data_IF_875897118508
#
_entry.id   IF_875897118508
#
_cell.length_a   1.000
_cell.length_b   1.000
_cell.length_c   1.000
_cell.angle_alpha   90.00
_cell.angle_beta   90.00
_cell.angle_gamma   90.00
#
_symmetry.space_group_name_H-M   'P 1'
#
loop_
_entity.id
_entity.type
_entity.pdbx_description
1 polymer ?
#
# COMPACT_ATOMS: atom_id res chain seq x y z
N UNK A 1 -13.64 12.17 -24.27
CA UNK A 1 -12.28 11.83 -24.07
C UNK A 1 -11.96 10.71 -22.81
N UNK A 2 -12.42 11.03 -21.79
CA UNK A 2 -12.23 10.31 -20.84
C UNK A 2 -13.57 8.68 -21.46
N UNK A 3 -14.69 8.73 -21.86
CA UNK A 3 -15.05 7.58 -22.33
C UNK A 3 -14.50 6.52 -23.19
N UNK A 4 -13.84 7.68 -24.52
CA UNK A 4 -13.03 6.72 -25.04
C UNK A 4 -11.99 5.99 -24.71
N UNK A 5 -11.32 6.61 -23.44
CA UNK A 5 -10.52 6.13 -22.43
C UNK A 5 -10.82 4.88 -21.55
N UNK A 6 -11.69 5.27 -21.06
CA UNK A 6 -12.50 3.84 -19.97
C UNK A 6 -12.84 2.89 -21.26
N UNK A 7 -13.58 2.87 -22.21
CA UNK A 7 -13.92 2.03 -22.90
C UNK A 7 -12.70 1.55 -24.05
N UNK A 8 -11.71 1.81 -23.93
CA UNK A 8 -10.60 1.09 -24.58
C UNK A 8 -9.53 0.45 -23.60
N UNK A 9 -9.79 0.76 -22.45
CA UNK A 9 -9.18 0.25 -21.24
C UNK A 9 -9.85 -1.07 -20.89
N UNK A 10 -11.41 -1.01 -21.09
CA UNK A 10 -11.85 -1.97 -20.61
C UNK A 10 -12.27 -2.66 -21.95
N UNK A 11 -12.11 -2.61 -23.75
CA UNK A 11 -12.22 -3.41 -24.16
C UNK A 11 -10.33 -3.94 -24.17
N UNK A 12 -9.77 -4.00 -23.49
CA UNK A 12 -8.11 -4.37 -23.66
C UNK A 12 -8.37 -5.38 -22.55
N UNK A 13 -9.23 -4.49 -21.35
CA UNK A 13 -9.04 -5.97 -20.66
C UNK A 13 -9.94 -7.10 -20.81
N UNK A 14 -10.87 -6.68 -21.68
CA UNK A 14 -11.91 -7.78 -22.24
C UNK A 14 -11.05 -8.86 -23.44
N UNK A 15 -10.42 -8.24 -24.48
CA UNK A 15 -9.37 -8.71 -25.29
C UNK A 15 -8.72 -9.37 -24.77
N UNK A 16 -7.83 -8.77 -23.27
CA UNK A 16 -6.94 -9.92 -22.61
C UNK A 16 -7.18 -10.84 -21.79
N UNK A 17 -8.50 -11.06 -21.18
CA UNK A 17 -9.29 -12.15 -20.59
C UNK A 17 -9.97 -12.63 -21.58
N UNK A 18 -10.21 -12.71 -22.89
CA UNK A 18 -11.06 -13.44 -24.23
C UNK A 18 -9.57 -14.34 -24.44
N UNK A 19 -8.44 -13.63 -24.99
CA UNK A 19 -7.42 -14.56 -25.10
C UNK A 19 -6.82 -15.26 -24.51
N UNK A 20 -7.10 -14.88 -22.62
CA UNK A 20 -6.36 -16.58 -21.53
C UNK A 20 -7.48 -17.36 -21.88
N UNK A 21 -9.43 -17.05 -21.74
CA UNK A 21 -10.16 -17.87 -21.94
C UNK A 21 -9.84 -19.23 -22.85
N UNK A 22 -9.28 -18.32 -24.30
CA UNK A 22 -9.23 -19.18 -25.82
C UNK A 22 -8.08 -19.04 -25.68
N UNK A 23 -6.91 -19.52 -25.07
CA UNK A 23 -5.53 -19.97 -24.85
C UNK A 23 -5.19 -20.82 -26.27
N UNK A 24 -5.92 -22.11 -26.23
CA UNK A 24 -5.78 -23.09 -26.82
C UNK A 24 -6.22 -22.71 -28.57
N UNK A 25 -6.37 -21.58 -28.80
CA UNK A 25 -6.17 -21.34 -30.37
C UNK A 25 -6.04 -19.62 -30.73
N UNK A 26 -5.84 -18.68 -29.33
CA UNK A 26 -5.03 -17.32 -29.14
C UNK A 26 -3.69 -17.70 -28.93
N UNK A 27 -2.88 -18.46 -28.31
CA UNK A 27 -1.35 -18.60 -27.72
C UNK A 27 -0.83 -19.11 -29.22
N UNK A 28 -0.22 -18.36 -29.79
CA UNK A 28 1.12 -18.34 -31.02
C UNK A 28 2.32 -17.87 -30.23
N UNK A 29 2.89 -18.90 -30.40
CA UNK A 29 4.63 -18.68 -29.86
C UNK A 29 5.36 -17.98 -31.55
N UNK A 30 5.77 -16.88 -31.67
CA UNK A 30 6.25 -16.62 -32.88
C UNK A 30 8.10 -17.25 -33.06
N UNK A 31 7.33 -17.63 -34.45
CA UNK A 31 8.85 -18.56 -35.19
C UNK A 31 10.14 -17.83 -35.42
N UNK A 32 10.04 -16.26 -35.49
CA UNK A 32 10.91 -15.45 -35.91
C UNK A 32 11.83 -14.57 -34.81
N UNK A 33 11.94 -15.30 -33.34
CA UNK A 33 12.23 -15.38 -32.32
C UNK A 33 13.73 -16.34 -31.55
N UNK A 34 13.76 -17.19 -32.43
CA UNK A 34 14.98 -18.47 -32.26
C UNK A 34 14.74 -18.59 -30.99
N UNK A 35 13.31 -19.05 -30.81
CA UNK A 35 12.62 -19.70 -29.25
C UNK A 35 13.09 -21.30 -29.60
N UNK A 36 13.81 -22.35 -28.41
CA UNK A 36 14.43 -23.70 -28.87
C UNK A 36 13.00 -24.21 -28.50
N UNK A 37 12.81 -25.30 -28.97
CA UNK A 37 11.81 -26.31 -28.81
C UNK A 37 11.75 -26.68 -27.75
N UNK A 38 12.86 -26.92 -27.01
CA UNK A 38 12.68 -27.67 -25.74
C UNK A 38 11.93 -25.88 -24.33
N UNK A 39 11.78 -24.59 -25.75
CA UNK A 39 11.55 -23.46 -24.61
C UNK A 39 10.18 -23.75 -25.07
N UNK A 40 9.52 -23.71 -25.83
CA UNK A 40 8.14 -23.57 -26.90
C UNK A 40 7.39 -24.76 -26.20
N UNK A 41 7.93 -26.11 -26.05
CA UNK A 41 7.45 -27.34 -25.41
C UNK A 41 6.99 -26.80 -23.82
N UNK A 42 7.75 -26.11 -23.13
CA UNK A 42 7.76 -26.27 -21.81
C UNK A 42 6.76 -24.64 -21.53
N UNK A 43 6.59 -23.97 -22.50
CA UNK A 43 5.48 -22.63 -23.03
C UNK A 43 4.79 -23.07 -22.33
N UNK A 44 4.09 -24.15 -23.64
CA UNK A 44 2.59 -24.82 -23.74
C UNK A 44 2.21 -25.85 -22.76
N UNK A 45 3.57 -26.63 -22.39
CA UNK A 45 2.94 -27.51 -20.90
C UNK A 45 2.38 -26.58 -20.08
N UNK A 46 2.88 -25.25 -19.77
CA UNK A 46 2.71 -24.67 -18.79
C UNK A 46 0.95 -23.97 -19.26
N UNK A 47 0.83 -23.29 -20.47
CA UNK A 47 -0.15 -22.72 -20.65
C UNK A 47 -1.00 -23.74 -21.49
N UNK A 48 -1.57 -24.66 -20.32
CA UNK A 48 -2.61 -25.92 -20.81
C UNK A 48 -3.72 -26.11 -19.82
N UNK A 49 -4.80 -26.40 -20.08
CA UNK A 49 -5.73 -26.91 -19.30
C UNK A 49 -5.26 -27.21 -17.71
N UNK A 50 -5.75 -26.67 -16.41
CA UNK A 50 -5.59 -27.48 -15.29
C UNK A 50 -5.13 -28.93 -14.90
N UNK A 51 -5.70 -29.51 -15.66
CA UNK A 51 -5.93 -31.10 -15.98
C UNK A 51 -4.58 -31.53 -16.14
N UNK A 52 -3.89 -31.11 -17.12
CA UNK A 52 -2.76 -31.39 -17.70
C UNK A 52 -1.95 -30.39 -17.89
N UNK A 53 -2.09 -29.52 -16.80
CA UNK A 53 -1.02 -29.05 -17.00
C UNK A 53 0.53 -29.41 -16.12
N UNK A 54 1.71 -28.94 -16.95
CA UNK A 54 3.05 -29.46 -15.92
C UNK A 54 3.00 -28.83 -14.50
N UNK A 55 3.36 -29.51 -13.55
CA UNK A 55 3.67 -29.51 -12.28
C UNK A 55 2.32 -30.03 -11.57
N UNK A 56 1.15 -30.68 -12.32
CA UNK A 56 0.07 -31.31 -11.39
C UNK A 56 0.68 -31.94 -10.47
N UNK A 57 1.38 -33.12 -10.89
CA UNK A 57 2.29 -34.62 -10.21
C UNK A 57 2.81 -34.22 -9.13
N UNK A 58 3.30 -32.65 -9.31
CA UNK A 58 4.47 -32.42 -8.26
C UNK A 58 5.39 -31.51 -8.95
N UNK A 59 6.60 -30.91 -8.40
CA UNK A 59 7.67 -30.25 -9.05
C UNK A 59 8.62 -31.29 -9.81
N UNK A 60 8.97 -32.32 -9.29
CA UNK A 60 9.53 -33.00 -10.10
C UNK A 60 10.03 -33.17 -11.53
N UNK A 61 8.32 -32.94 -12.35
CA UNK A 61 7.77 -33.12 -14.08
C UNK A 61 8.36 -31.44 -14.12
N UNK A 62 8.40 -30.46 -13.62
CA UNK A 62 9.08 -29.43 -13.96
C UNK A 62 10.47 -29.50 -13.47
N UNK A 63 10.97 -30.31 -12.77
CA UNK A 63 12.58 -30.52 -13.18
C UNK A 63 13.29 -30.97 -14.06
N UNK A 64 12.41 -32.02 -14.51
CA UNK A 64 12.65 -33.00 -15.31
C UNK A 64 12.61 -32.48 -17.08
N UNK A 65 12.03 -31.51 -17.09
CA UNK A 65 11.99 -30.79 -18.55
C UNK A 65 13.05 -30.69 -18.91
N UNK A 66 12.73 -30.99 -20.64
CA UNK A 66 14.56 -30.98 -21.48
C UNK A 66 15.11 -29.35 -21.79
N UNK A 67 14.02 -28.25 -21.45
CA UNK A 67 14.80 -27.08 -21.44
C UNK A 67 15.82 -26.90 -20.48
N UNK A 68 15.27 -27.36 -19.40
CA UNK A 68 16.38 -27.38 -18.17
C UNK A 68 17.59 -28.24 -18.11
N UNK A 69 17.62 -29.35 -18.95
CA UNK A 69 18.93 -30.13 -18.88
C UNK A 69 20.17 -30.01 -18.86
N UNK A 70 20.88 -29.15 -19.89
CA UNK A 70 21.96 -28.26 -20.57
C UNK A 70 22.37 -26.97 -19.32
N UNK A 71 21.63 -26.64 -18.45
CA UNK A 71 21.60 -25.30 -17.86
C UNK A 71 23.21 -25.65 -16.63
N UNK A 72 23.81 -24.81 -16.36
CA UNK A 72 25.60 -24.99 -16.21
C UNK A 72 25.34 -25.03 -14.52
N UNK A 73 23.84 -24.97 -13.91
CA UNK A 73 23.71 -25.18 -12.50
C UNK A 73 22.77 -26.23 -12.22
N UNK A 74 22.90 -27.10 -11.04
CA UNK A 74 21.79 -27.87 -10.46
C UNK A 74 20.56 -27.32 -9.66
N UNK A 75 19.75 -28.10 -9.61
CA UNK A 75 18.41 -27.24 -8.61
C UNK A 75 18.98 -27.12 -7.14
N UNK A 76 20.28 -27.83 -7.10
CA UNK A 76 20.74 -27.72 -5.52
C UNK A 76 21.55 -26.15 -5.17
N UNK A 77 22.13 -26.24 -6.50
CA UNK A 77 23.21 -25.45 -6.44
C UNK A 77 22.80 -23.68 -7.16
N UNK A 78 21.51 -23.84 -7.29
CA UNK A 78 21.63 -22.80 -8.39
C UNK A 78 21.66 -21.17 -7.97
N UNK A 79 21.11 -21.26 -6.41
CA UNK A 79 20.90 -20.19 -5.82
C UNK A 79 23.02 -19.35 -5.03
N UNK A 80 23.51 -20.45 -5.43
CA UNK A 80 25.26 -19.83 -5.28
C UNK A 80 25.53 -20.02 -6.74
N UNK A 81 25.37 -20.27 -8.12
CA UNK A 81 25.50 -20.02 -9.39
C UNK A 81 25.70 -18.49 -9.78
N UNK A 82 26.64 -17.80 -10.44
CA UNK A 82 27.00 -16.31 -10.53
C UNK A 82 25.00 -16.26 -11.22
N UNK A 83 24.43 -15.18 -11.05
CA UNK A 83 23.33 -14.62 -11.73
C UNK A 83 23.94 -14.09 -13.30
N UNK A 84 22.82 -13.87 -13.89
CA UNK A 84 23.37 -13.44 -15.76
C UNK A 84 23.64 -11.68 -15.56
N UNK A 85 23.15 -10.97 -14.56
CA UNK A 85 23.23 -10.11 -13.94
C UNK A 85 23.21 -9.60 -12.53
N UNK A 86 24.83 -8.66 -12.59
CA UNK A 86 24.96 -8.14 -10.76
C UNK A 86 24.47 -6.93 -11.32
N UNK A 87 23.78 -6.29 -10.39
CA UNK A 87 23.31 -4.63 -10.00
C UNK A 87 24.55 -4.26 -9.58
N UNK A 88 25.24 -3.22 -10.37
CA UNK A 88 25.92 -2.27 -9.66
C UNK A 88 25.29 -1.23 -8.66
N UNK A 89 25.41 -1.12 -7.46
CA UNK A 89 25.15 -0.65 -6.34
C UNK A 89 26.05 0.57 -5.74
N UNK A 90 25.58 1.90 -5.61
CA UNK A 90 26.22 3.27 -5.35
C UNK A 90 26.29 3.39 -3.27
N UNK A 91 25.54 2.59 -3.09
CA UNK A 91 25.43 1.92 -1.54
C UNK A 91 23.94 1.53 -0.71
N UNK A 92 24.01 1.37 0.55
CA UNK A 92 23.15 0.71 1.00
C UNK A 92 21.48 1.46 0.77
N UNK A 93 21.39 2.36 0.71
CA UNK A 93 20.22 2.96 0.29
C UNK A 93 20.06 3.19 -1.65
N UNK A 94 20.84 2.65 -2.37
CA UNK A 94 20.29 3.02 -4.01
C UNK A 94 19.40 2.11 -3.92
N UNK A 95 18.48 2.78 -4.54
CA UNK A 95 17.24 2.46 -5.61
C UNK A 95 17.06 2.52 -6.64
N UNK A 96 17.65 2.79 -7.52
CA UNK A 96 18.94 2.93 -8.77
C UNK A 96 17.85 1.46 -9.89
N UNK A 97 17.84 0.35 -8.84
CA UNK A 97 17.07 -0.55 -9.65
C UNK A 97 15.69 -1.14 -9.98
N UNK A 98 14.75 0.25 -9.22
CA UNK A 98 13.85 0.53 -8.91
C UNK A 98 13.28 1.58 -9.81
N UNK A 99 12.03 1.91 -10.26
CA UNK A 99 11.46 3.17 -11.35
C UNK A 99 11.00 4.41 -10.25
N UNK A 100 11.34 5.33 -10.42
CA UNK A 100 11.34 6.63 -9.64
C UNK A 100 9.40 6.54 -9.78
N UNK A 101 9.09 6.53 -8.61
CA UNK A 101 7.77 6.66 -8.16
C UNK A 101 6.40 7.83 -8.80
N UNK A 102 6.12 7.18 -9.99
CA UNK A 102 4.90 8.29 -10.57
C UNK A 102 3.79 8.43 -9.79
N UNK A 103 4.30 9.43 -9.15
CA UNK A 103 3.00 10.37 -8.49
C UNK A 103 2.26 9.22 -7.35
N UNK A 104 2.36 9.11 -6.20
CA UNK A 104 1.78 8.63 -4.90
C UNK A 104 0.80 10.18 -4.84
N UNK A 105 -0.28 10.60 -5.43
CA UNK A 105 -1.04 11.90 -5.26
C UNK A 105 -2.55 11.17 -4.57
N UNK A 106 -2.07 9.82 -3.71
CA UNK A 106 -3.33 9.18 -3.00
C UNK A 106 -3.23 10.17 -2.09
N UNK A 107 -3.94 11.58 -1.93
CA UNK A 107 -4.82 11.82 -0.52
C UNK A 107 -4.97 10.79 0.48
N UNK A 108 -3.88 10.64 1.38
CA UNK A 108 -4.60 9.89 2.53
C UNK A 108 -6.02 9.26 2.13
N UNK A 109 -6.55 8.33 1.71
CA UNK A 109 -7.83 7.71 2.43
C UNK A 109 -8.30 8.17 3.69
N UNK A 110 -8.54 9.03 4.42
CA UNK A 110 -9.04 8.79 5.77
C UNK A 110 -10.52 7.87 5.79
N UNK A 111 -10.44 6.94 6.35
CA UNK A 111 -11.85 6.56 6.47
C UNK A 111 -12.71 7.16 6.79
N UNK A 112 -14.17 7.11 6.84
CA UNK A 112 -15.01 7.91 7.34
C UNK A 112 -15.12 7.17 8.87
N UNK A 113 -15.16 8.48 9.48
CA UNK A 113 -15.41 7.94 11.20
C UNK A 113 -17.40 7.25 11.13
N UNK A 114 -17.51 7.13 10.36
CA UNK A 114 -18.87 6.64 10.11
C UNK A 114 -19.10 4.95 11.16
N UNK A 115 -18.43 4.39 11.40
CA UNK A 115 -18.90 3.26 12.20
C UNK A 115 -18.44 2.78 13.53
N UNK A 116 -19.82 3.28 13.85
CA UNK A 116 -20.29 3.35 15.84
C UNK A 116 -19.57 2.31 16.63
N UNK A 117 -18.96 0.99 15.75
CA UNK A 117 -18.70 -0.12 16.54
C UNK A 117 -17.09 -0.49 16.25
N UNK A 118 -16.17 0.96 15.57
CA UNK A 118 -14.61 0.89 15.79
C UNK A 118 -14.10 -0.44 15.42
N UNK A 119 -14.49 -1.19 14.84
CA UNK A 119 -14.10 -2.39 14.31
C UNK A 119 -13.01 -2.47 13.35
N UNK A 120 -12.85 -1.43 12.77
CA UNK A 120 -12.08 -1.32 11.38
C UNK A 120 -10.80 -1.88 11.51
N UNK A 121 -10.18 -2.06 12.58
CA UNK A 121 -8.67 -2.26 13.20
C UNK A 121 -9.19 -3.61 13.22
N UNK A 122 -9.94 -4.60 13.22
CA UNK A 122 -10.07 -6.10 13.75
C UNK A 122 -9.43 -6.99 12.89
N UNK A 123 -9.17 -6.83 11.33
CA UNK A 123 -8.48 -7.08 10.30
C UNK A 123 -7.28 -7.59 10.39
N UNK A 124 -6.80 -6.37 11.25
CA UNK A 124 -5.23 -6.36 11.49
C UNK A 124 -4.61 -6.86 13.04
N UNK A 125 -5.65 -7.59 13.50
CA UNK A 125 -5.05 -7.89 14.96
C UNK A 125 -4.35 -8.99 14.81
N UNK A 126 -2.82 -9.09 15.33
CA UNK A 126 -2.00 -10.10 15.08
C UNK A 126 -1.22 -9.70 13.93
N UNK A 127 -0.48 -8.70 13.23
CA UNK A 127 -0.27 -8.21 12.24
C UNK A 127 1.35 -7.78 12.97
N UNK A 128 0.99 -7.22 14.06
CA UNK A 128 2.52 -7.29 14.71
C UNK A 128 3.41 -7.68 14.71
N UNK A 129 4.60 -8.08 14.34
CA UNK A 129 5.79 -9.51 14.53
C UNK A 129 7.00 -8.96 14.67
N UNK A 130 7.79 -9.15 15.97
CA UNK A 130 9.52 -9.09 16.13
C UNK A 130 10.16 -10.68 16.12
N UNK A 131 10.76 -10.27 15.40
CA UNK A 131 11.71 -11.56 15.53
C UNK A 131 12.42 -11.80 16.76
N UNK A 132 12.75 -10.68 17.89
CA UNK A 132 13.30 -10.98 19.05
C UNK A 132 12.71 -11.87 20.13
N UNK A 133 11.26 -11.89 20.47
CA UNK A 133 10.30 -12.76 20.99
C UNK A 133 10.60 -14.41 20.78
N UNK A 134 10.50 -14.64 19.37
CA UNK A 134 10.82 -15.98 18.85
C UNK A 134 12.30 -16.40 19.48
N UNK A 135 12.99 -16.02 19.70
CA UNK A 135 14.39 -16.05 20.18
C UNK A 135 15.03 -16.24 21.56
N UNK A 136 13.81 -15.42 22.51
CA UNK A 136 13.98 -15.37 23.91
C UNK A 136 13.00 -16.27 24.52
N UNK A 137 12.48 -16.80 23.80
CA UNK A 137 11.58 -17.96 24.27
C UNK A 137 12.44 -18.79 24.48
N UNK A 138 13.21 -18.76 25.69
CA UNK A 138 14.06 -20.53 25.83
C UNK A 138 12.75 -21.22 26.81
N UNK A 139 11.93 -22.06 26.56
CA UNK A 139 11.11 -22.99 26.66
C UNK A 139 10.89 -22.84 28.38
N UNK A 140 11.32 -22.36 28.98
CA UNK A 140 11.42 -22.29 30.60
C UNK A 140 10.90 -21.28 31.50
N UNK A 141 10.71 -20.26 31.02
CA UNK A 141 10.66 -18.67 31.71
C UNK A 141 9.15 -18.43 31.71
N UNK A 142 8.21 -19.09 32.58
CA UNK A 142 7.01 -18.50 32.84
C UNK A 142 7.21 -17.28 33.03
N UNK A 143 6.71 -15.80 32.55
CA UNK A 143 6.21 -14.55 32.76
C UNK A 143 6.02 -14.15 34.23
N UNK A 144 6.50 -13.16 34.58
CA UNK A 144 6.02 -12.66 36.02
C UNK A 144 6.10 -11.32 35.62
N UNK A 145 4.93 -10.44 35.50
CA UNK A 145 4.90 -8.85 35.92
C UNK A 145 4.78 -8.51 37.03
N UNK A 146 5.50 -7.38 37.59
CA UNK A 146 5.80 -7.20 38.81
C UNK A 146 4.68 -6.12 38.89
N UNK A 147 3.50 -6.55 39.65
CA UNK A 147 2.73 -5.62 40.55
C UNK A 147 2.96 -4.92 41.78
N UNK A 148 2.72 -3.74 41.50
CA UNK A 148 3.34 -2.96 43.01
C UNK A 148 2.15 -3.34 44.46
N UNK A 149 2.82 -3.03 45.18
CA UNK A 149 2.15 -3.09 46.60
C UNK A 149 2.97 -2.60 47.86
N UNK A 150 2.36 -1.43 48.45
CA UNK A 150 2.93 -0.90 49.58
C UNK A 150 2.44 -1.75 50.73
N UNK A 151 3.85 -1.75 51.53
CA UNK A 151 3.45 -1.73 53.45
C UNK A 151 4.04 -2.51 54.25
N UNK A 152 4.41 -1.56 55.06
CA UNK A 152 5.81 -2.25 55.92
C UNK A 152 5.40 -3.16 57.60
N UNK A 153 6.42 -3.77 58.12
CA UNK A 153 6.17 -4.63 59.24
C UNK A 153 6.76 -3.52 60.42
N UNK A 154 5.91 -3.15 61.58
CA UNK A 154 6.46 -3.34 62.75
C UNK A 154 6.92 -4.30 63.84
N UNK A 155 7.46 -4.35 65.08
CA UNK A 155 7.35 -5.15 66.01
C UNK A 155 9.02 -5.67 66.35
N UNK A 156 9.98 -6.02 67.09
CA UNK A 156 9.50 -5.51 68.69
C UNK A 156 10.71 -5.89 69.76
N UNK A 157 11.25 -5.33 70.33
CA UNK A 157 12.06 -5.09 71.27
C UNK A 157 11.97 -6.58 71.84
N UNK A 158 13.61 -7.49 72.48
CA UNK A 158 13.19 -7.39 74.28
C UNK A 158 14.89 -6.53 74.65
N UNK A 159 15.07 -5.97 75.39
CA UNK A 159 15.82 -5.32 76.07
C UNK A 159 16.62 -6.82 77.24
N UNK A 160 17.42 -6.74 77.71
CA UNK A 160 18.12 -7.34 79.13
C UNK A 160 19.80 -7.56 79.35
N UNK A 161 19.72 -6.87 81.04
CA UNK A 161 20.95 -7.25 81.78
C UNK A 161 22.04 -7.15 81.36
N UNK A 162 22.83 -5.64 82.54
CA UNK A 162 24.12 -5.91 82.88
C UNK A 162 24.42 -6.89 83.97
N UNK A 163 25.89 -7.18 84.47
CA UNK A 163 26.09 -6.46 85.76
C UNK A 163 27.57 -6.43 85.15
N UNK A 164 28.10 -5.30 86.31
CA UNK A 164 29.14 -4.60 87.14
C UNK A 164 30.50 -5.74 86.45
N UNK A 165 31.63 -5.20 85.86
CA UNK A 165 32.74 -4.60 86.83
C UNK A 165 34.21 -4.58 86.03
N UNK A 166 34.31 -3.48 86.75
CA UNK A 166 36.20 -2.73 86.99
C UNK A 166 37.20 -3.50 85.50
N UNK A 167 37.38 -2.16 84.68
CA UNK A 167 38.62 -2.13 84.05
C UNK A 167 39.19 -2.89 82.88
N UNK A 168 38.86 -1.64 82.16
CA UNK A 168 39.50 -1.68 80.19
C UNK A 168 38.42 -0.84 80.21
N UNK A 169 38.74 0.87 80.43
CA UNK A 169 37.72 1.29 79.74
C UNK A 169 37.61 2.48 78.60
N UNK A 170 38.95 2.40 77.68
CA UNK A 170 39.94 3.41 76.73
C UNK A 170 39.82 2.76 75.65
N UNK A 171 40.59 1.32 75.35
CA UNK A 171 40.81 1.12 74.08
C UNK A 171 39.77 0.31 73.28
N UNK A 172 38.77 0.11 73.85
CA UNK A 172 37.30 -0.37 73.14
C UNK A 172 36.46 0.67 72.21
N UNK A 173 36.41 1.53 73.12
CA UNK A 173 35.45 2.80 73.11
C UNK A 173 36.17 3.50 72.07
N UNK A 174 37.73 3.49 71.68
CA UNK A 174 38.08 4.49 70.94
C UNK A 174 38.03 3.88 69.52
N UNK A 175 38.38 2.31 69.55
CA UNK A 175 37.89 1.84 68.69
C UNK A 175 36.34 2.00 68.17
N UNK A 176 35.57 1.78 68.52
CA UNK A 176 33.91 2.22 68.13
C UNK A 176 33.80 3.94 67.85
N UNK A 177 34.65 4.32 68.66
CA UNK A 177 34.38 6.17 67.86
C UNK A 177 35.14 6.53 66.44
N UNK A 178 36.71 5.42 66.33
CA UNK A 178 37.11 5.45 65.04
C UNK A 178 35.68 4.99 63.88
N UNK A 179 35.51 3.77 64.16
CA UNK A 179 34.48 3.25 63.02
C UNK A 179 33.21 3.93 63.02
N UNK A 180 32.49 4.85 63.73
CA UNK A 180 31.64 5.73 63.98
C UNK A 180 32.20 6.46 62.76
N UNK A 181 32.93 7.16 63.44
CA UNK A 181 33.66 8.01 62.67
C UNK A 181 34.04 8.16 61.05
N UNK A 182 34.26 6.96 61.13
CA UNK A 182 34.37 6.21 59.39
C UNK A 182 33.03 6.39 58.77
N UNK A 183 31.68 5.92 59.60
CA UNK A 183 30.61 5.63 58.75
C UNK A 183 29.61 6.71 58.96
N UNK A 184 30.04 8.02 59.95
CA UNK A 184 29.88 9.49 59.67
C UNK A 184 30.10 9.84 58.13
N UNK A 185 31.73 9.71 58.10
CA UNK A 185 32.08 10.14 57.02
C UNK A 185 32.00 9.37 55.44
N UNK A 186 31.37 7.93 55.76
CA UNK A 186 30.83 7.70 54.79
C UNK A 186 28.98 7.91 54.50
N UNK A 187 28.96 8.21 54.89
CA UNK A 187 27.24 9.08 55.15
C UNK A 187 27.27 10.33 54.94
N UNK A 188 28.35 11.04 54.62
CA UNK A 188 28.61 12.77 54.00
C UNK A 188 28.32 12.78 52.41
N UNK A 189 29.70 11.28 52.10
CA UNK A 189 30.26 11.33 50.92
C UNK A 189 29.09 10.28 50.20
N UNK A 190 27.83 9.76 50.84
CA UNK A 190 26.65 9.25 50.03
C UNK A 190 25.53 10.25 49.59
N UNK A 191 25.31 11.15 50.84
CA UNK A 191 24.25 12.45 50.95
C UNK A 191 24.94 13.24 49.66
N UNK A 192 26.39 13.45 49.42
CA UNK A 192 26.98 14.29 48.86
C UNK A 192 26.50 13.98 47.13
N UNK A 193 26.48 11.92 46.95
CA UNK A 193 26.59 11.44 45.81
C UNK A 193 24.76 11.69 45.40
N UNK A 194 24.00 11.42 46.46
CA UNK A 194 22.03 11.43 46.37
C UNK A 194 22.06 12.59 45.92
N UNK A 195 22.89 13.91 46.35
CA UNK A 195 22.39 15.74 46.30
C UNK A 195 22.62 15.75 44.60
N UNK A 196 24.10 14.95 44.35
CA UNK A 196 24.43 15.66 42.57
C UNK A 196 23.29 14.32 41.80
N UNK A 197 23.07 13.00 41.58
CA UNK A 197 22.49 12.01 41.38
C UNK A 197 20.68 12.86 40.75
N UNK A 198 20.36 13.31 42.20
CA UNK A 198 19.20 14.45 42.23
C UNK A 198 18.81 15.10 40.96
N UNK A 199 20.43 16.61 41.11
CA UNK A 199 20.69 17.50 40.28
C UNK A 199 20.58 16.72 38.72
N UNK A 200 21.37 15.94 38.82
CA UNK A 200 21.29 15.55 37.46
C UNK A 200 20.08 14.70 36.60
N UNK A 201 19.11 13.99 37.48
CA UNK A 201 17.78 13.51 37.22
C UNK A 201 16.74 14.72 37.15
N UNK A 202 17.14 15.57 38.00
CA UNK A 202 16.18 16.94 37.41
C UNK A 202 16.48 18.01 36.59
N UNK A 203 17.68 17.59 36.09
CA UNK A 203 18.31 18.37 34.55
C UNK A 203 17.61 17.34 33.10
N UNK A 204 17.81 16.19 33.77
CA UNK A 204 17.43 15.31 32.67
C UNK A 204 15.71 15.45 32.60
N UNK A 205 15.15 15.44 33.59
CA UNK A 205 13.60 15.92 33.38
C UNK A 205 13.05 16.91 32.43
N UNK A 206 13.93 18.42 32.91
CA UNK A 206 13.32 19.50 32.29
C UNK A 206 13.74 19.59 30.95
N UNK A 207 14.62 19.01 30.15
CA UNK A 207 15.22 18.07 28.68
C UNK A 207 13.76 17.64 28.15
N UNK A 208 13.50 16.31 29.03
CA UNK A 208 12.36 15.89 28.17
C UNK A 208 11.01 16.40 28.39
N UNK A 209 10.80 17.01 29.47
CA UNK A 209 9.07 17.85 29.26
C UNK A 209 9.56 18.95 28.09
N UNK A 210 10.71 19.27 27.83
CA UNK A 210 10.76 20.72 27.17
C UNK A 210 10.97 20.20 25.71
N UNK A 211 11.26 18.66 25.20
CA UNK A 211 11.40 17.92 24.43
C UNK A 211 9.87 17.57 24.20
N UNK A 212 9.07 16.87 24.70
CA UNK A 212 7.89 17.04 24.84
C UNK A 212 6.80 17.81 23.75
N UNK A 213 7.33 18.81 24.80
CA UNK A 213 6.05 20.51 24.30
C UNK A 213 6.11 20.56 22.99
N UNK A 214 7.54 20.44 22.38
CA UNK A 214 8.24 20.76 20.96
C UNK A 214 7.12 19.64 20.34
N UNK A 215 7.60 18.40 20.76
CA UNK A 215 6.76 16.75 19.94
C UNK A 215 5.04 17.51 20.01
N UNK A 216 4.66 17.81 21.01
CA UNK A 216 3.43 17.97 20.99
C UNK A 216 2.71 18.92 19.81
N UNK A 217 3.54 20.21 20.31
CA UNK A 217 3.62 21.35 19.26
C UNK A 217 3.90 21.65 17.62
N UNK A 218 4.68 20.66 17.21
CA UNK A 218 4.80 19.84 15.91
C UNK A 218 3.51 19.16 15.65
N UNK A 219 3.19 18.27 16.37
CA UNK A 219 2.24 17.39 16.02
C UNK A 219 1.03 18.09 15.94
N UNK A 220 0.58 18.99 16.25
CA UNK A 220 -0.37 19.88 16.54
C UNK A 220 -0.81 20.77 15.38
N UNK A 221 0.86 21.11 14.66
CA UNK A 221 1.37 22.27 13.77
C UNK A 221 0.77 21.38 12.17
N UNK A 222 1.17 20.01 12.05
CA UNK A 222 0.68 19.33 11.14
C UNK A 222 -0.54 18.65 10.79
N UNK A 223 -1.10 18.39 12.35
CA UNK A 223 -2.66 18.75 11.99
C UNK A 223 -3.55 19.20 11.62
N UNK A 224 -3.16 20.78 12.23
CA UNK A 224 -4.33 21.79 11.59
C UNK A 224 -3.25 21.95 9.59
N UNK A 225 -2.29 21.56 9.42
CA UNK A 225 -1.78 21.84 8.07
C UNK A 225 -3.08 20.83 7.57
N UNK A 226 -2.95 19.76 7.72
CA UNK A 226 -3.40 18.28 6.96
C UNK A 226 -4.99 18.82 7.17
N UNK A 227 -5.69 18.93 8.26
CA UNK A 227 -7.31 19.68 8.23
C UNK A 227 -7.15 20.76 7.39
N UNK A 228 -6.51 21.99 7.16
CA UNK A 228 -6.62 22.86 6.37
C UNK A 228 -6.80 22.02 4.59
N UNK A 229 -5.72 21.16 4.31
CA UNK A 229 -5.23 20.87 3.23
C UNK A 229 -6.44 19.87 2.94
N UNK A 230 -7.35 18.64 3.61
CA UNK A 230 -8.50 17.90 3.96
C UNK A 230 -9.80 18.88 3.22
N UNK A 231 -9.85 19.74 3.80
CA UNK A 231 -10.94 20.73 3.65
C UNK A 231 -10.76 21.48 2.26
N UNK A 232 -9.41 21.82 1.76
CA UNK A 232 -9.87 22.49 0.33
C UNK A 232 -9.90 21.03 -0.91
N UNK A 233 -9.46 20.19 -0.49
CA UNK A 233 -9.56 19.11 -1.61
C UNK A 233 -10.79 18.57 -1.03
N UNK A 234 -11.79 18.88 -0.26
CA UNK A 234 -12.83 18.72 0.13
C UNK A 234 -13.60 19.55 -1.26
N UNK A 235 -13.43 20.75 -0.94
CA UNK A 235 -14.02 21.97 -1.89
C UNK A 235 -14.15 21.75 -3.02
N UNK A 236 -12.88 21.41 -3.37
CA UNK A 236 -12.29 21.13 -5.43
C UNK A 236 -13.37 19.97 -5.47
N UNK A 237 -13.25 18.69 -4.97
CA UNK A 237 -13.77 17.44 -5.22
C UNK A 237 -15.40 17.93 -5.33
N UNK A 238 -16.24 18.71 -4.82
CA UNK A 238 -17.37 19.26 -4.87
C UNK A 238 -17.74 20.02 -5.77
N UNK A 239 -16.59 20.59 -5.76
CA UNK A 239 -16.57 21.79 -7.24
C UNK A 239 -16.47 20.92 -8.42
N UNK A 240 -15.98 19.97 -8.71
CA UNK A 240 -15.58 18.83 -10.03
C UNK A 240 -17.21 17.84 -9.74
N UNK A 241 -17.24 17.85 -9.10
CA UNK A 241 -18.59 16.80 -9.04
C UNK A 241 -19.70 17.89 -9.30
N UNK A 242 -20.14 18.71 -9.22
CA UNK A 242 -20.64 19.95 -9.45
C UNK A 242 -20.75 19.96 -10.87
N UNK A 243 -19.46 20.50 -11.59
CA UNK A 243 -19.46 20.25 -13.05
C UNK A 243 -19.66 18.65 -14.05
N UNK A 244 -19.53 18.10 -13.43
CA UNK A 244 -19.15 16.83 -13.99
C UNK A 244 -20.54 16.75 -14.72
N UNK A 245 -21.55 16.83 -13.30
CA UNK A 245 -23.02 16.82 -13.77
C UNK A 245 -23.42 17.80 -14.52
N UNK A 246 -23.39 18.96 -14.54
CA UNK A 246 -23.37 20.20 -15.07
C UNK A 246 -23.22 19.17 -17.41
N UNK A 247 -22.01 18.86 -17.12
CA UNK A 247 -21.79 18.54 -18.45
C UNK A 247 -22.43 17.30 -19.08
N UNK A 248 -22.26 16.16 -17.92
CA UNK A 248 -23.39 15.25 -18.46
C UNK A 248 -24.98 15.65 -18.74
N UNK A 249 -25.72 16.75 -18.14
CA UNK A 249 -26.73 17.11 -18.51
C UNK A 249 -27.00 17.95 -19.95
N UNK A 250 -25.30 18.67 -19.99
CA UNK A 250 -24.84 19.16 -21.70
C UNK A 250 -25.42 18.18 -22.68
N UNK A 251 -24.54 17.07 -22.21
CA UNK A 251 -24.11 15.96 -23.00
C UNK A 251 -25.94 14.98 -23.28
N UNK A 252 -26.62 15.18 -22.20
CA UNK A 252 -27.92 14.41 -22.92
C UNK A 252 -28.84 15.12 -23.64
N UNK A 253 -28.51 16.69 -23.11
CA UNK A 253 -29.28 17.77 -23.91
C UNK A 253 -29.17 17.92 -25.84
N UNK A 254 -27.89 17.31 -26.00
CA UNK A 254 -27.36 17.53 -27.31
C UNK A 254 -27.64 16.31 -27.80
N UNK A 255 -27.56 15.23 -26.97
CA UNK A 255 -27.98 13.90 -27.32
C UNK A 255 -29.85 13.87 -28.43
N UNK A 256 -30.53 14.72 -27.37
CA UNK A 256 -31.69 14.52 -27.89
C UNK A 256 -31.59 15.39 -29.05
N UNK A 257 -31.11 16.30 -29.13
CA UNK A 257 -31.64 17.10 -30.44
C UNK A 257 -30.60 16.37 -31.40
N UNK A 258 -29.84 15.86 -31.40
CA UNK A 258 -28.73 14.78 -32.74
C UNK A 258 -30.09 14.13 -33.07
N UNK A 259 -31.07 13.05 -32.00
CA UNK A 259 -31.94 12.49 -32.33
C UNK A 259 -32.92 13.42 -33.44
N UNK A 260 -33.59 14.41 -33.07
CA UNK A 260 -34.28 15.34 -33.55
C UNK A 260 -33.90 15.38 -35.40
N UNK A 261 -32.71 16.07 -35.24
CA UNK A 261 -32.17 16.36 -36.25
C UNK A 261 -31.98 14.90 -37.28
N UNK A 262 -31.78 13.38 -37.04
CA UNK A 262 -31.72 12.59 -37.58
C UNK A 262 -32.79 12.35 -37.97
N UNK A 263 -33.86 12.21 -36.97
CA UNK A 263 -35.32 12.24 -37.30
C UNK A 263 -36.06 13.07 -38.88
N UNK A 264 -35.61 15.11 -38.60
CA UNK A 264 -36.04 15.68 -39.49
C UNK A 264 -35.12 15.26 -40.90
N UNK A 265 -33.79 14.63 -41.21
CA UNK A 265 -33.02 14.61 -41.83
C UNK A 265 -33.88 12.98 -42.54
N UNK A 266 -34.65 12.28 -42.01
CA UNK A 266 -35.00 11.14 -42.18
C UNK A 266 -36.10 11.41 -43.29
N UNK A 267 -36.90 12.31 -42.81
CA UNK A 267 -38.16 12.69 -43.27
C UNK A 267 -37.70 13.48 -45.04
N UNK A 268 -37.11 14.41 -44.70
CA UNK A 268 -36.22 15.24 -45.79
C UNK A 268 -35.91 14.42 -46.73
N UNK A 269 -34.79 13.28 -46.57
CA UNK A 269 -34.82 12.41 -47.60
C UNK A 269 -35.90 11.51 -48.38
N UNK A 270 -37.06 11.38 -47.88
CA UNK A 270 -37.88 10.67 -48.08
C UNK A 270 -38.91 11.35 -49.24
N UNK A 271 -38.95 12.84 -48.66
CA UNK A 271 -39.53 13.79 -49.79
C UNK A 271 -38.51 14.31 -50.93
N UNK A 272 -37.24 14.60 -51.35
CA UNK A 272 -36.58 14.23 -52.09
C UNK A 272 -36.41 13.33 -52.79
N UNK A 273 -37.16 11.59 -52.24
CA UNK A 273 -37.33 10.76 -53.29
C UNK A 273 -38.73 10.77 -53.67
N UNK A 274 -39.79 11.35 -53.05
CA UNK A 274 -41.05 11.75 -53.75
C UNK A 274 -41.08 12.82 -55.06
N UNK A 275 -40.22 13.80 -54.86
CA UNK A 275 -40.38 14.62 -55.61
C UNK A 275 -39.24 14.52 -56.95
N UNK A 276 -38.15 13.50 -56.62
CA UNK A 276 -37.52 12.98 -57.88
C UNK A 276 -38.39 11.76 -58.83
N UNK A 277 -39.31 10.97 -57.99
CA UNK A 277 -40.18 10.32 -58.60
C UNK A 277 -41.24 11.37 -59.39
N UNK A 278 -41.92 12.20 -58.74
CA UNK A 278 -42.89 13.00 -59.50
C UNK A 278 -42.11 13.51 -60.66
N UNK A 279 -40.68 14.19 -60.43
CA UNK A 279 -40.40 14.95 -61.91
C UNK A 279 -40.37 13.90 -63.28
N UNK A 280 -39.97 12.61 -62.43
CA UNK A 280 -39.43 11.55 -63.39
C UNK A 280 -40.61 11.01 -64.24
N UNK A 281 -42.07 11.11 -63.42
CA UNK A 281 -43.04 10.87 -63.71
C UNK A 281 -43.82 12.24 -65.01
N UNK A 282 -43.24 13.03 -64.66
CA UNK A 282 -43.89 14.80 -65.24
C UNK A 282 -43.02 14.89 -66.57
N UNK A 283 -42.02 14.17 -66.06
CA UNK A 283 -40.90 14.47 -67.89
C UNK A 283 -41.58 13.41 -68.87
N UNK A 284 -41.86 11.99 -68.27
CA UNK A 284 -42.15 11.14 -68.96
C UNK A 284 -43.39 11.85 -70.00
N UNK A 285 -44.73 12.25 -68.77
CA UNK A 285 -45.92 13.01 -69.61
C UNK A 285 -45.86 14.00 -70.53
N UNK A 286 -44.69 14.37 -70.43
CA UNK A 286 -44.66 15.86 -71.24
C UNK A 286 -43.72 15.53 -72.51
N UNK A 287 -42.71 13.98 -72.29
CA UNK A 287 -42.04 13.21 -73.50
C UNK A 287 -42.96 13.57 -74.78
N UNK A 288 -44.43 13.16 -74.85
CA UNK A 288 -44.90 13.21 -76.68
C UNK A 288 -45.42 14.70 -77.11
N UNK A 289 -45.43 15.59 -75.91
CA UNK A 289 -45.28 17.01 -76.48
C UNK A 289 -44.00 17.75 -77.13
N UNK A 290 -43.12 17.18 -76.38
CA UNK A 290 -41.59 17.86 -76.79
C UNK A 290 -41.08 16.67 -78.01
N UNK A 291 -41.31 15.25 -78.44
CA UNK A 291 -41.18 15.10 -79.40
C UNK A 291 -42.15 15.28 -80.93
N UNK A 292 -43.17 15.60 -80.53
CA UNK A 292 -44.42 17.01 -81.34
C UNK A 292 -43.79 18.31 -81.50
N UNK A 293 -43.23 18.68 -80.63
CA UNK A 293 -42.47 20.29 -81.24
C UNK A 293 -41.17 20.25 -81.86
N UNK A 294 -40.54 19.09 -81.73
CA UNK A 294 -39.19 18.54 -82.23
C UNK A 294 -39.82 18.53 -83.77
N UNK A 295 -40.41 17.73 -84.11
CA UNK A 295 -40.68 17.07 -85.33
C UNK A 295 -41.48 19.03 -85.84
N UNK A 296 -42.14 19.48 -85.47
CA UNK A 296 -42.82 20.87 -86.02
C UNK A 296 -41.45 21.90 -86.53
N UNK A 297 -40.36 21.63 -85.96
CA UNK A 297 -38.94 22.49 -86.21
C UNK A 297 -38.18 21.87 -87.20
N UNK A 298 -38.65 20.69 -87.57
CA UNK A 298 -37.56 19.89 -88.49
C UNK A 298 -38.30 20.23 -90.04
#
# INVERSE_FOLDING_TARGET
MLSLLSAHIVWIYAFKIDNISTFKTSLKIPDDKGISESACNLIRAFLSDATVRLGRNGIDDIKKHSFFKDVPWTWENIRNFPPPVVPELDGELDTSCFEENIESKESAISVPPDNPFGGDHFPFVGFSFSRDFIFDSDPKAESKLPLSSKHPPKHAIPLTKTPSSGSKLSDTTDKEIDKNECFLSKIKELNELVLKKEEESRKLVKMCTDSEHKLVEAKQNAQDQLSSFKNSFKEQNLNLQSKVKELEQECSDNMQKIKKYEAQFKILKISEHETKIRYDDLRNENQPLKDTIDMLKS
#
